data_IF_564679709550
#
_entry.id   IF_564679709550
#
_cell.length_a   1.000
_cell.length_b   1.000
_cell.length_c   1.000
_cell.angle_alpha   90.00
_cell.angle_beta   90.00
_cell.angle_gamma   90.00
#
_symmetry.space_group_name_H-M   'P 1'
#
loop_
_entity.id
_entity.type
_entity.pdbx_description
1 polymer ?
#
# COMPACT_ATOMS: atom_id res chain seq x y z
N UNK A 1 -24.63 1.10 -2.96
CA UNK A 1 -25.33 0.02 -3.23
C UNK A 1 -24.74 -0.45 -4.55
N UNK A 2 -24.63 -1.90 -4.54
CA UNK A 2 -24.30 -2.50 -6.09
C UNK A 2 -24.94 -2.62 -7.27
N UNK A 3 -24.95 -2.07 -7.97
CA UNK A 3 -26.04 -1.68 -9.36
C UNK A 3 -25.47 -2.92 -10.21
N UNK A 4 -26.42 -3.51 -10.89
CA UNK A 4 -26.19 -5.04 -11.51
C UNK A 4 -26.14 -4.37 -13.14
N UNK A 5 -27.07 -3.28 -13.38
CA UNK A 5 -27.02 -2.99 -14.65
C UNK A 5 -26.08 -1.86 -15.45
N UNK A 6 -25.30 -1.66 -14.66
CA UNK A 6 -24.42 -0.28 -14.70
C UNK A 6 -23.22 -1.12 -15.55
N UNK A 7 -22.47 -0.59 -16.57
CA UNK A 7 -21.17 -0.49 -16.98
C UNK A 7 -20.45 -0.63 -16.30
N UNK A 8 -20.21 -0.41 -14.82
CA UNK A 8 -19.13 -0.88 -13.89
C UNK A 8 -19.34 -1.93 -13.57
N UNK A 9 -18.23 -3.10 -14.01
CA UNK A 9 -18.15 -4.11 -13.14
C UNK A 9 -18.66 -4.05 -11.29
N UNK A 10 -19.00 -5.19 -11.15
CA UNK A 10 -19.96 -5.35 -10.06
C UNK A 10 -18.79 -5.03 -8.37
N UNK A 11 -17.71 -6.10 -8.86
CA UNK A 11 -16.33 -6.09 -7.94
C UNK A 11 -15.52 -4.90 -8.21
N UNK A 12 -15.62 -4.00 -9.05
CA UNK A 12 -15.32 -2.43 -9.08
C UNK A 12 -15.89 -2.05 -7.55
N UNK A 13 -17.38 -2.13 -8.64
CA UNK A 13 -18.05 -1.56 -7.34
C UNK A 13 -18.36 -1.75 -6.07
N UNK A 14 -17.64 -2.86 -6.05
CA UNK A 14 -17.62 -3.08 -3.96
C UNK A 14 -16.38 -2.91 -3.92
N UNK A 15 -15.74 -2.85 -4.59
CA UNK A 15 -13.99 -2.03 -4.49
C UNK A 15 -14.14 -0.41 -3.93
N UNK A 16 -14.69 -0.11 -4.76
CA UNK A 16 -15.07 1.40 -4.81
C UNK A 16 -15.65 1.78 -3.20
N UNK A 17 -16.88 0.96 -3.08
CA UNK A 17 -17.84 0.90 -1.77
C UNK A 17 -16.45 1.15 -0.44
N UNK A 18 -15.94 0.01 -0.67
CA UNK A 18 -15.13 -0.11 0.58
C UNK A 18 -13.90 0.72 0.63
N UNK A 19 -13.18 0.84 -0.20
CA UNK A 19 -12.91 2.28 -0.45
C UNK A 19 -12.91 3.59 -0.04
N UNK A 20 -14.28 3.81 -0.35
CA UNK A 20 -14.96 5.06 0.10
C UNK A 20 -14.83 4.57 1.85
N UNK A 21 -15.07 4.19 2.42
CA UNK A 21 -15.05 3.81 4.15
C UNK A 21 -13.95 3.79 4.33
N UNK A 22 -12.70 3.50 3.70
CA UNK A 22 -11.22 3.63 4.27
C UNK A 22 -10.81 4.70 3.97
N UNK A 23 -10.78 5.76 3.13
CA UNK A 23 -10.50 7.08 2.88
C UNK A 23 -11.69 8.18 3.88
N UNK A 24 -12.75 7.27 3.83
CA UNK A 24 -13.48 8.47 4.79
C UNK A 24 -13.39 7.97 6.43
N UNK A 25 -12.70 7.15 7.17
CA UNK A 25 -12.15 6.78 8.22
C UNK A 25 -13.16 5.64 9.04
N UNK A 26 -14.18 5.14 8.31
CA UNK A 26 -15.02 4.35 8.60
C UNK A 26 -14.43 3.08 9.16
N UNK A 27 -13.52 2.24 8.36
CA UNK A 27 -12.35 1.62 8.17
C UNK A 27 -11.30 2.06 8.58
N UNK A 28 -10.88 1.84 9.95
CA UNK A 28 -9.44 2.29 10.44
C UNK A 28 -8.22 1.64 10.19
N UNK A 29 -7.28 1.97 10.08
CA UNK A 29 -5.52 1.41 9.78
C UNK A 29 -6.00 0.10 10.62
N UNK A 30 -5.94 -0.86 10.46
CA UNK A 30 -5.23 -2.07 11.39
C UNK A 30 -6.85 -3.03 11.56
N UNK A 31 -7.90 -2.87 11.08
CA UNK A 31 -8.80 -3.10 11.23
C UNK A 31 -9.28 -4.00 10.16
N UNK A 32 -9.94 -5.29 11.22
CA UNK A 32 -10.75 -6.11 9.92
C UNK A 32 -11.46 -6.16 9.33
N UNK A 33 -11.60 -6.45 7.59
CA UNK A 33 -12.64 -6.32 6.74
C UNK A 33 -13.76 -7.24 7.18
N UNK A 34 -14.98 -7.36 7.30
CA UNK A 34 -15.82 -8.30 7.13
C UNK A 34 -15.53 -9.55 6.23
N UNK A 35 -16.08 -10.99 6.64
CA UNK A 35 -15.26 -11.49 6.58
C UNK A 35 -15.59 -12.20 4.62
N UNK A 36 -15.08 -12.61 3.55
CA UNK A 36 -15.70 -13.39 1.82
C UNK A 36 -17.01 -13.34 2.03
N UNK A 37 -17.27 -14.55 2.88
CA UNK A 37 -18.69 -14.72 3.39
C UNK A 37 -19.82 -13.47 3.54
N UNK A 38 -19.53 -12.81 4.46
CA UNK A 38 -20.29 -11.28 5.02
C UNK A 38 -20.64 -10.70 3.89
N UNK A 39 -19.34 -10.09 3.42
CA UNK A 39 -19.39 -9.50 2.14
C UNK A 39 -20.43 -10.02 0.99
N UNK A 40 -20.05 -11.46 0.51
CA UNK A 40 -20.84 -12.02 -0.25
C UNK A 40 -22.68 -11.56 0.25
N UNK A 41 -22.76 -12.68 1.09
CA UNK A 41 -24.43 -11.50 1.80
C UNK A 41 -24.97 -10.37 2.07
N UNK A 42 -23.98 -9.19 2.31
CA UNK A 42 -24.09 -8.34 2.32
C UNK A 42 -24.48 -7.48 0.86
N UNK A 43 -23.74 -7.78 -0.04
CA UNK A 43 -23.89 -7.08 -1.20
C UNK A 43 -24.30 -8.11 -2.10
N UNK A 44 -24.60 -9.56 -2.17
CA UNK A 44 -25.43 -10.18 -2.81
C UNK A 44 -24.20 -11.02 -4.01
N UNK A 45 -23.11 -10.82 -3.79
CA UNK A 45 -22.27 -11.09 -4.69
C UNK A 45 -21.78 -12.73 -4.80
N UNK A 46 -21.20 -12.82 -6.14
CA UNK A 46 -20.17 -14.33 -5.77
C UNK A 46 -18.95 -14.12 -5.34
N UNK A 47 -18.75 -15.33 -4.92
CA UNK A 47 -17.30 -15.29 -4.09
C UNK A 47 -16.03 -15.20 -5.08
N UNK A 48 -16.34 -14.95 -6.50
CA UNK A 48 -15.30 -14.44 -7.16
C UNK A 48 -15.35 -12.99 -7.41
N UNK A 49 -16.60 -12.61 -7.36
CA UNK A 49 -16.34 -11.03 -7.68
C UNK A 49 -15.65 -10.38 -6.44
N UNK A 50 -16.38 -10.81 -4.95
CA UNK A 50 -15.63 -10.46 -3.83
C UNK A 50 -14.10 -10.51 -3.86
N UNK A 51 -13.51 -11.64 -4.17
CA UNK A 51 -11.99 -11.95 -4.20
C UNK A 51 -11.49 -10.89 -5.30
N UNK A 52 -11.90 -10.16 -6.36
CA UNK A 52 -11.74 -9.05 -7.11
C UNK A 52 -11.41 -8.34 -6.84
N UNK A 53 -12.31 -8.08 -5.95
CA UNK A 53 -12.77 -6.57 -5.22
C UNK A 53 -11.53 -6.52 -4.19
N UNK A 54 -11.05 -7.38 -3.30
CA UNK A 54 -10.48 -7.51 -2.46
C UNK A 54 -9.01 -7.40 -3.12
N UNK A 55 -8.82 -7.77 -3.98
CA UNK A 55 -7.76 -7.99 -5.12
C UNK A 55 -7.17 -6.93 -5.66
N UNK A 56 -8.47 -5.55 -6.09
CA UNK A 56 -8.12 -4.37 -6.50
C UNK A 56 -7.80 -3.77 -5.22
N UNK A 57 -8.50 -3.57 -4.21
CA UNK A 57 -7.77 -3.42 -3.05
C UNK A 57 -6.10 -3.48 -2.55
N UNK A 58 -6.20 -4.87 -2.61
CA UNK A 58 -4.90 -5.32 -2.42
C UNK A 58 -3.39 -4.33 -3.15
N UNK A 59 -3.94 -4.76 -4.39
CA UNK A 59 -2.97 -4.78 -5.58
C UNK A 59 -2.83 -2.85 -5.26
N UNK A 60 -4.22 -1.51 -4.30
CA UNK A 60 -3.89 -0.67 -4.49
C UNK A 60 -3.31 0.08 -2.70
N UNK A 61 -2.74 -1.05 -2.25
CA UNK A 61 -2.26 -0.76 -1.15
C UNK A 61 -3.16 -0.40 -0.22
N UNK A 62 -4.65 -0.51 -0.23
CA UNK A 62 -5.37 -0.26 0.82
C UNK A 62 -5.68 -1.00 1.97
N UNK A 63 -5.20 -2.56 1.38
CA UNK A 63 -5.87 -3.57 2.27
C UNK A 63 -4.39 -4.68 2.22
N UNK A 64 -4.49 -5.44 3.54
CA UNK A 64 -3.41 -6.56 3.45
C UNK A 64 -4.48 -7.64 3.72
N UNK A 65 -4.17 -9.03 3.38
CA UNK A 65 -4.58 -10.50 3.66
C UNK A 65 -3.94 -11.28 4.19
N UNK A 66 -3.97 -11.70 5.30
CA UNK A 66 -3.27 -12.45 6.52
C UNK A 66 -3.98 -13.92 5.78
N UNK A 67 -3.35 -14.78 5.67
CA UNK A 67 -3.56 -16.32 5.25
C UNK A 67 -4.15 -16.54 6.57
N UNK A 68 -6.02 -17.01 6.61
CA UNK A 68 -6.55 -17.64 7.25
C UNK A 68 -7.14 -17.44 8.60
N UNK A 69 -6.31 -15.64 8.43
CA UNK A 69 -7.06 -14.97 9.07
C UNK A 69 -8.08 -13.55 8.51
N UNK A 70 -7.83 -12.97 7.34
CA UNK A 70 -8.93 -12.98 6.68
C UNK A 70 -7.93 -11.23 5.60
N UNK A 71 -8.95 -10.56 5.93
CA UNK A 71 -7.98 -8.91 4.81
C UNK A 71 -8.67 -7.93 6.07
N UNK A 72 -7.79 -7.36 5.81
CA UNK A 72 -7.40 -5.61 7.10
C UNK A 72 -7.04 -4.42 6.71
N UNK A 73 -7.72 -3.76 6.87
CA UNK A 73 -7.11 -1.77 6.68
C UNK A 73 -5.43 -2.11 6.52
N UNK A 74 -4.84 -1.52 5.34
CA UNK A 74 -3.46 -1.19 5.83
C UNK A 74 -3.01 -0.50 7.46
N UNK A 75 -2.55 -1.00 8.04
CA UNK A 75 -1.88 -0.78 9.30
C UNK A 75 -1.35 0.64 8.83
N UNK A 76 -1.05 1.83 9.52
CA UNK A 76 -0.36 2.94 9.32
C UNK A 76 1.07 2.66 10.12
N UNK A 77 1.82 2.71 9.02
CA UNK A 77 3.75 2.38 9.77
C UNK A 77 4.28 3.61 10.05
N UNK A 78 4.78 3.95 11.23
CA UNK A 78 5.72 5.16 11.28
C UNK A 78 6.97 5.21 9.86
N UNK A 79 6.64 6.07 9.38
CA UNK A 79 7.89 6.87 8.67
C UNK A 79 9.29 6.59 8.97
N UNK A 80 10.41 5.84 8.30
CA UNK A 80 11.56 6.42 8.50
C UNK A 80 12.09 7.05 7.78
N UNK A 81 13.21 8.12 8.66
CA UNK A 81 13.74 9.71 7.87
C UNK A 81 14.85 8.75 7.33
N UNK A 82 15.20 8.93 5.99
CA UNK A 82 16.59 8.42 5.38
C UNK A 82 17.21 9.22 4.93
N UNK A 83 18.53 10.00 5.41
CA UNK A 83 19.26 10.79 4.67
C UNK A 83 20.20 9.95 3.59
N UNK A 84 19.84 11.11 2.26
CA UNK A 84 20.72 11.42 1.29
C UNK A 84 21.07 12.24 0.65
N UNK A 85 22.11 11.66 -0.15
CA UNK A 85 23.41 12.95 -0.68
C UNK A 85 22.53 13.70 -1.95
N UNK A 86 23.11 15.07 -1.49
CA UNK A 86 22.78 15.74 -2.92
C UNK A 86 22.90 15.31 -4.30
N UNK A 87 23.77 14.81 -4.19
CA UNK A 87 24.43 14.21 -5.92
C UNK A 87 23.73 12.79 -6.13
N UNK A 88 22.60 12.03 -5.03
CA UNK A 88 21.95 11.13 -5.09
C UNK A 88 21.20 11.29 -6.41
N UNK A 89 21.14 9.98 -7.00
CA UNK A 89 19.59 9.63 -8.26
C UNK A 89 19.15 8.74 -7.67
N UNK A 90 17.91 8.88 -7.59
CA UNK A 90 16.80 8.54 -7.04
C UNK A 90 15.49 8.33 -8.00
N UNK A 91 15.18 7.26 -7.99
CA UNK A 91 13.97 6.76 -8.80
C UNK A 91 13.16 5.70 -8.25
N UNK A 92 11.88 5.74 -8.90
CA UNK A 92 10.81 4.71 -7.94
C UNK A 92 10.06 3.91 -8.66
N UNK A 93 10.07 2.43 -8.70
CA UNK A 93 9.60 1.54 -8.96
C UNK A 93 8.82 0.48 -8.61
N UNK A 94 8.09 -0.73 -9.15
CA UNK A 94 7.70 -1.99 -8.21
C UNK A 94 8.88 -2.33 -7.65
N UNK A 95 8.84 -3.21 -6.65
CA UNK A 95 10.30 -4.20 -6.42
C UNK A 95 9.68 -5.42 -6.90
N UNK A 96 10.92 -6.06 -7.09
CA UNK A 96 11.04 -8.16 -7.56
C UNK A 96 10.27 -8.06 -6.50
N UNK A 97 10.17 -9.74 -7.28
CA UNK A 97 9.78 -10.71 -6.03
C UNK A 97 10.53 -11.00 -4.82
N UNK A 98 11.80 -11.46 -5.07
CA UNK A 98 13.29 -11.24 -4.39
C UNK A 98 13.00 -9.86 -3.31
N UNK A 99 13.29 -8.88 -3.40
CA UNK A 99 13.11 -7.32 -2.94
C UNK A 99 11.94 -7.46 -1.94
N UNK A 100 11.17 -8.16 -2.59
CA UNK A 100 9.40 -8.05 -1.81
C UNK A 100 9.36 -8.61 -0.93
N UNK A 101 10.42 -9.70 -0.71
CA UNK A 101 10.16 -11.51 0.60
C UNK A 101 11.55 -10.41 1.45
N UNK A 102 12.36 -10.05 0.72
CA UNK A 102 13.69 -9.58 1.86
C UNK A 102 13.39 -8.22 2.57
N UNK A 103 12.64 -6.99 1.95
CA UNK A 103 12.33 -6.04 2.57
C UNK A 103 11.27 -6.08 3.24
N UNK A 104 10.31 -7.43 3.47
CA UNK A 104 9.01 -7.60 3.53
C UNK A 104 8.16 -6.64 3.41
N UNK A 105 8.12 -6.03 1.91
CA UNK A 105 7.12 -5.53 1.18
C UNK A 105 5.57 -5.68 0.84
N UNK A 106 4.24 -5.46 1.66
CA UNK A 106 3.41 -6.10 1.18
C UNK A 106 2.68 -5.44 -0.83
N UNK A 107 2.00 -5.68 -0.77
CA UNK A 107 1.26 -5.55 -2.09
C UNK A 107 0.80 -4.52 -2.15
N UNK A 108 0.95 -3.95 -3.43
CA UNK A 108 0.93 -2.51 -3.91
C UNK A 108 1.78 -1.24 -3.61
N UNK A 109 3.12 -1.57 -2.65
CA UNK A 109 3.57 -1.28 -2.35
C UNK A 109 5.35 -0.86 -3.30
N UNK A 110 5.52 0.74 -4.01
CA UNK A 110 6.54 0.86 -4.74
C UNK A 110 7.73 0.82 -3.26
N UNK A 111 8.90 0.78 -4.58
CA UNK A 111 10.53 0.84 -3.67
C UNK A 111 10.73 2.41 -4.36
N UNK A 112 11.73 2.99 -3.60
CA UNK A 112 12.75 3.94 -3.75
C UNK A 112 14.16 3.36 -4.15
N UNK A 113 15.09 3.40 -5.06
CA UNK A 113 15.90 2.88 -5.65
C UNK A 113 16.97 4.41 -5.74
N UNK A 114 17.88 4.33 -4.66
CA UNK A 114 18.72 5.45 -4.38
C UNK A 114 20.13 5.03 -4.91
N UNK A 115 20.48 5.56 -5.59
CA UNK A 115 22.46 5.37 -6.47
C UNK A 115 23.03 6.31 -5.21
N UNK A 116 24.15 6.17 -4.90
CA UNK A 116 25.37 7.23 -4.25
C UNK A 116 26.08 6.98 -4.58
N UNK A 117 27.07 8.05 -5.76
CA UNK A 117 28.55 8.33 -5.65
C UNK A 117 29.14 7.70 -4.60
N UNK A 118 28.95 8.50 -3.30
CA UNK A 118 29.56 7.86 -2.15
C UNK A 118 29.46 6.93 -1.42
N UNK A 119 28.30 6.65 -1.22
CA UNK A 119 27.81 6.01 -0.24
C UNK A 119 26.87 4.48 -0.52
N UNK A 120 26.27 3.34 -0.10
CA UNK A 120 26.50 2.51 -0.79
C UNK A 120 24.67 2.28 -1.23
N UNK A 121 24.29 1.86 -2.60
CA UNK A 121 22.92 2.10 -2.68
C UNK A 121 21.73 1.36 -1.64
N UNK A 122 20.84 1.97 -2.03
CA UNK A 122 19.53 1.45 -1.17
C UNK A 122 18.55 1.21 -2.20
N UNK A 123 17.88 0.35 -1.65
CA UNK A 123 16.51 -0.83 -1.95
C UNK A 123 15.37 -0.05 -0.86
N UNK A 124 14.45 0.67 -0.81
CA UNK A 124 13.62 1.21 0.55
C UNK A 124 12.23 1.35 0.55
N UNK A 125 11.33 0.65 0.75
CA UNK A 125 9.88 0.66 0.62
C UNK A 125 8.93 2.19 0.90
N UNK A 126 8.66 2.60 0.06
CA UNK A 126 8.24 3.97 -0.10
C UNK A 126 6.86 4.34 0.71
N UNK A 127 6.21 3.47 0.92
CA UNK A 127 5.33 3.66 1.91
C UNK A 127 5.33 4.01 3.55
N UNK A 128 6.80 3.81 4.10
CA UNK A 128 7.83 4.24 5.03
C UNK A 128 9.32 4.55 4.85
N UNK A 129 8.76 5.45 3.96
CA UNK A 129 10.54 6.04 3.96
C UNK A 129 10.09 7.66 3.59
N UNK A 130 11.10 8.64 4.08
CA UNK A 130 11.24 9.79 4.41
C UNK A 130 12.40 9.79 3.89
N UNK A 131 12.67 10.31 2.44
CA UNK A 131 13.80 11.04 1.98
C UNK A 131 14.24 12.29 2.19
N UNK A 132 15.39 12.17 3.13
CA UNK A 132 15.75 13.77 3.89
C UNK A 132 17.26 14.55 2.81
N UNK A 133 17.46 15.17 2.78
CA UNK A 133 18.95 15.66 2.25
C UNK A 133 19.78 15.25 3.29
N UNK A 134 21.34 15.29 2.59
CA UNK A 134 22.17 14.96 4.56
C UNK A 134 22.19 16.98 4.13
N UNK A 135 22.07 17.67 5.19
CA UNK A 135 22.60 18.83 5.45
C UNK A 135 23.67 18.45 5.75
N UNK A 136 25.11 18.81 5.26
CA UNK A 136 25.85 19.39 5.25
C UNK A 136 25.96 20.23 6.61
N UNK A 137 26.68 19.75 7.23
CA UNK A 137 27.15 20.52 8.75
C UNK A 137 27.47 22.35 8.63
N UNK A 138 26.79 22.96 7.62
CA UNK A 138 27.51 24.30 6.93
C UNK A 138 26.59 25.45 7.46
N UNK A 139 25.37 24.94 8.09
CA UNK A 139 24.28 26.59 8.68
C UNK A 139 24.51 26.13 10.23
N UNK A 140 25.51 26.00 10.88
CA UNK A 140 25.99 25.90 12.27
C UNK A 140 26.83 27.19 12.81
N UNK A 141 27.22 28.30 11.68
CA UNK A 141 27.91 29.04 11.96
C UNK A 141 27.61 30.36 11.23
N UNK A 142 26.87 30.90 11.96
CA UNK A 142 26.24 32.62 11.77
C UNK A 142 25.47 32.72 13.09
#
# INVERSE_FOLDING_TARGET
MIDFGSDRPVHRQLADIIRADITAGRLKPGQALPSETRLMQQYELGRVAVRQALGVLRSEGLIVTVKREGSYVRPQVPAERVAVQRSAEITARMPSPEERKELDIPEGVPVFVINQPRKRNRILPADRTILIWDDDESSRAR
#
